data_IF_833535372272
#
_entry.id   IF_833535372272
#
_cell.length_a   1.000
_cell.length_b   1.000
_cell.length_c   1.000
_cell.angle_alpha   90.00
_cell.angle_beta   90.00
_cell.angle_gamma   90.00
#
_symmetry.space_group_name_H-M   'P 1'
#
loop_
_entity.id
_entity.type
_entity.pdbx_description
1 polymer ?
#
# COMPACT_ATOMS: atom_id res chain seq x y z
N UNK A 1 -4.85 23.12 -6.42
CA UNK A 1 -6.20 22.42 -7.10
C UNK A 1 -5.19 20.93 -6.40
N UNK A 2 -6.49 20.08 -6.21
CA UNK A 2 -6.27 18.89 -5.39
C UNK A 2 -6.14 17.87 -6.68
N UNK A 3 -4.88 17.40 -6.71
CA UNK A 3 -4.24 16.43 -7.45
C UNK A 3 -4.76 14.93 -7.68
N UNK A 4 -6.20 14.65 -8.21
CA UNK A 4 -6.90 13.21 -8.36
C UNK A 4 -6.12 12.47 -8.86
N UNK A 5 -5.17 12.20 -8.11
CA UNK A 5 -3.91 10.72 -8.31
C UNK A 5 -4.98 9.73 -8.92
N UNK A 6 -6.03 9.43 -8.20
CA UNK A 6 -6.57 8.38 -8.45
C UNK A 6 -7.92 8.34 -9.67
N UNK A 7 -8.04 9.44 -10.20
CA UNK A 7 -9.58 9.67 -10.96
C UNK A 7 -9.46 8.80 -11.87
N UNK A 8 -10.21 7.91 -12.36
CA UNK A 8 -10.52 6.66 -13.24
C UNK A 8 -9.90 5.33 -12.43
N UNK A 9 -9.59 5.03 -10.83
CA UNK A 9 -8.71 4.00 -10.26
C UNK A 9 -9.65 3.00 -10.12
N UNK A 10 -9.80 1.67 -10.30
CA UNK A 10 -10.95 0.57 -9.82
C UNK A 10 -10.73 0.57 -7.97
N UNK A 11 -11.36 0.75 -7.40
CA UNK A 11 -11.69 0.62 -6.28
C UNK A 11 -12.76 -0.79 -5.44
N UNK A 12 -12.18 -1.21 -4.38
CA UNK A 12 -13.46 -1.98 -3.82
C UNK A 12 -13.00 -1.83 -2.56
N UNK A 13 -14.07 -1.86 -1.99
CA UNK A 13 -13.98 -2.76 -0.23
C UNK A 13 -14.26 -3.89 -0.27
N UNK A 14 -13.67 -4.97 0.23
CA UNK A 14 -13.49 -5.83 0.37
C UNK A 14 -13.36 -6.68 1.61
N UNK A 15 -14.29 -7.80 2.16
CA UNK A 15 -14.08 -8.47 3.23
C UNK A 15 -13.03 -8.96 3.85
N UNK A 16 -12.14 -9.11 4.39
CA UNK A 16 -11.25 -9.60 5.18
C UNK A 16 -11.40 -11.02 5.37
N UNK A 17 -12.59 -11.27 5.72
CA UNK A 17 -13.22 -13.19 5.87
C UNK A 17 -13.13 -13.61 4.98
N UNK A 18 -14.02 -13.11 3.65
CA UNK A 18 -14.34 -13.84 2.67
C UNK A 18 -13.24 -13.55 1.32
N UNK A 19 -12.51 -12.83 1.18
CA UNK A 19 -11.76 -12.08 0.75
C UNK A 19 -12.53 -11.03 -0.86
N UNK A 20 -14.03 -11.31 -0.30
CA UNK A 20 -15.02 -10.83 -1.66
C UNK A 20 -15.23 -9.52 -1.27
N UNK A 21 -15.55 -8.43 -2.55
CA UNK A 21 -16.13 -7.63 -2.64
C UNK A 21 -17.20 -7.13 -2.41
N UNK A 22 -17.08 -5.99 -1.00
CA UNK A 22 -18.60 -5.74 -0.66
C UNK A 22 -18.84 -4.66 -1.58
N UNK A 23 -18.14 -3.66 -1.93
CA UNK A 23 -18.75 -3.18 -3.03
C UNK A 23 -17.68 -2.27 -3.71
N UNK A 24 -18.03 -1.68 -5.05
CA UNK A 24 -17.45 -1.14 -5.79
C UNK A 24 -17.24 0.60 -5.59
N UNK A 25 -16.20 1.10 -5.50
CA UNK A 25 -16.56 2.67 -4.55
C UNK A 25 -15.71 3.56 -5.63
N UNK A 26 -16.45 4.94 -6.17
CA UNK A 26 -15.63 6.22 -6.69
C UNK A 26 -14.43 6.77 -6.06
N UNK A 27 -13.96 7.27 -6.87
CA UNK A 27 -12.77 8.37 -6.12
C UNK A 27 -13.39 9.07 -5.35
N UNK A 28 -14.52 8.96 -4.95
CA UNK A 28 -14.94 10.12 -3.92
C UNK A 28 -15.03 9.58 -2.98
N UNK A 29 -14.96 8.20 -2.81
CA UNK A 29 -14.35 7.36 -1.49
C UNK A 29 -13.20 7.53 -0.63
N UNK A 30 -12.26 8.11 -1.33
CA UNK A 30 -10.78 8.17 -1.11
C UNK A 30 -11.13 9.57 -0.30
N UNK A 31 -11.91 10.82 0.20
CA UNK A 31 -12.19 11.89 0.72
C UNK A 31 -12.40 11.52 2.65
N UNK A 32 -12.64 9.87 2.45
CA UNK A 32 -13.18 8.99 3.80
C UNK A 32 -11.76 9.60 4.28
N UNK A 33 -11.61 9.91 5.89
CA UNK A 33 -10.42 9.52 6.94
C UNK A 33 -9.90 8.04 6.89
N UNK A 34 -8.65 8.06 6.89
CA UNK A 34 -7.82 6.75 7.18
C UNK A 34 -8.20 5.97 8.02
N UNK A 35 -8.68 6.24 8.90
CA UNK A 35 -9.86 6.29 10.73
C UNK A 35 -11.11 5.90 10.17
N UNK A 36 -11.47 5.43 9.01
CA UNK A 36 -12.42 4.45 8.49
C UNK A 36 -12.49 3.13 8.68
N UNK A 37 -10.96 3.01 7.96
CA UNK A 37 -10.63 1.12 7.88
C UNK A 37 -10.56 1.20 9.37
N UNK A 38 -10.30 1.72 10.84
CA UNK A 38 -10.24 1.40 12.25
C UNK A 38 -11.66 1.10 12.28
N UNK A 39 -12.49 2.05 12.24
CA UNK A 39 -13.64 1.86 12.64
C UNK A 39 -14.53 0.53 11.76
N UNK A 40 -13.97 0.30 10.72
CA UNK A 40 -14.24 -0.90 9.72
C UNK A 40 -13.36 -2.07 9.52
N UNK A 41 -12.73 -2.37 11.01
CA UNK A 41 -11.58 -3.49 10.60
C UNK A 41 -11.77 -4.92 10.17
N UNK A 42 -13.00 -5.24 9.95
CA UNK A 42 -13.43 -6.17 8.96
C UNK A 42 -13.19 -6.28 7.45
N UNK A 43 -12.81 -4.93 7.23
CA UNK A 43 -12.90 -4.66 5.56
C UNK A 43 -11.55 -3.92 5.20
N UNK A 44 -11.01 -4.68 3.89
CA UNK A 44 -9.54 -3.80 3.06
C UNK A 44 -10.19 -2.98 1.98
N UNK A 45 -9.36 -1.98 1.73
CA UNK A 45 -9.56 -1.11 0.77
C UNK A 45 -8.65 -1.56 -0.38
N UNK A 46 -9.11 -2.50 -1.74
CA UNK A 46 -7.77 -2.69 -2.81
C UNK A 46 -7.94 -1.76 -3.98
N UNK A 47 -7.05 -1.29 -4.42
CA UNK A 47 -6.94 -0.25 -5.48
C UNK A 47 -5.95 -0.59 -6.18
N UNK A 48 -6.62 -0.37 -7.75
CA UNK A 48 -5.47 -0.69 -8.68
C UNK A 48 -5.54 1.04 -9.87
N UNK A 49 -4.70 1.30 -10.03
CA UNK A 49 -4.19 2.46 -10.43
C UNK A 49 -3.19 2.45 -11.56
N UNK A 50 -3.34 3.23 -12.64
CA UNK A 50 -1.48 3.18 -13.81
C UNK A 50 -1.07 4.30 -12.68
N UNK A 51 -1.17 5.21 -12.16
CA UNK A 51 -0.06 5.52 -11.01
C UNK A 51 0.92 4.37 -10.44
N UNK A 52 0.18 3.40 -10.13
CA UNK A 52 0.83 2.02 -9.26
C UNK A 52 1.51 1.17 -10.35
N UNK A 53 0.75 0.75 -11.65
CA UNK A 53 1.49 0.01 -12.61
C UNK A 53 2.69 0.32 -13.00
N UNK A 54 3.06 1.96 -12.94
CA UNK A 54 4.28 2.63 -13.66
C UNK A 54 5.72 2.25 -12.31
N UNK A 55 4.67 2.19 -11.42
CA UNK A 55 5.79 1.83 -10.04
C UNK A 55 6.47 0.07 -10.46
N UNK A 56 5.74 -1.11 -11.65
CA UNK A 56 5.16 -2.05 -11.09
C UNK A 56 4.86 -2.84 -10.51
N UNK A 57 3.25 -1.90 -9.93
CA UNK A 57 2.76 -2.62 -8.52
C UNK A 57 0.80 -2.29 -9.24
N UNK A 58 0.32 -3.49 -9.90
CA UNK A 58 -0.78 -3.86 -10.25
C UNK A 58 -1.89 -3.23 -9.21
N UNK A 59 -1.90 -3.48 -8.16
CA UNK A 59 -2.58 -3.15 -6.91
C UNK A 59 -2.31 -2.81 -5.80
N UNK A 60 -2.44 -2.20 -4.65
CA UNK A 60 -2.41 -1.78 -3.48
C UNK A 60 -3.40 -1.94 -2.67
N UNK A 61 -3.75 -3.07 -1.68
CA UNK A 61 -4.33 -3.61 -0.66
C UNK A 61 -3.95 -2.46 0.70
N UNK A 62 -5.40 -2.13 1.68
CA UNK A 62 -4.97 -1.29 2.61
C UNK A 62 -6.17 -1.81 3.46
N UNK A 63 -5.33 -1.66 5.00
CA UNK A 63 -6.55 -2.40 5.56
C UNK A 63 -5.80 -1.74 7.11
N UNK A 64 -6.92 -2.40 8.22
CA UNK A 64 -6.15 -1.93 9.45
C UNK A 64 -5.80 -3.14 10.22
N UNK A 65 -4.51 -3.80 10.63
CA UNK A 65 -3.93 -4.83 11.67
C UNK A 65 -5.36 -5.14 13.15
N UNK A 66 -4.96 -6.30 12.97
CA UNK A 66 -6.60 -6.42 14.34
C UNK A 66 -5.18 -6.67 15.67
N UNK A 67 -4.29 -6.48 15.98
CA UNK A 67 -4.16 -7.01 16.86
C UNK A 67 -2.77 -5.39 17.37
N UNK A 68 -2.25 -4.69 16.55
CA UNK A 68 -1.59 -3.51 16.52
C UNK A 68 -2.17 -2.11 16.42
N UNK A 69 -3.12 -2.47 15.31
CA UNK A 69 -4.04 -1.30 14.73
C UNK A 69 -3.18 -0.14 13.75
N UNK A 70 -2.22 -1.38 13.36
CA UNK A 70 -1.42 -0.13 12.08
C UNK A 70 -2.40 -0.61 10.78
N UNK A 71 -1.83 0.60 9.86
CA UNK A 71 -2.24 0.53 8.49
C UNK A 71 -1.92 -0.21 7.79
N UNK A 72 -1.54 -1.71 7.41
CA UNK A 72 -0.68 -2.80 6.85
C UNK A 72 -1.37 -2.04 5.34
N UNK A 73 -0.41 -2.25 4.64
CA UNK A 73 0.05 -2.06 3.00
C UNK A 73 0.17 -3.37 2.74
N UNK A 74 -0.37 -3.60 1.41
CA UNK A 74 -0.18 -5.86 0.95
C UNK A 74 -0.19 -5.20 -0.52
N UNK A 75 1.30 -5.57 -0.81
CA UNK A 75 1.07 -5.83 -2.63
C UNK A 75 2.09 -6.48 -3.18
N UNK A 76 1.96 -6.31 -4.69
CA UNK A 76 3.01 -7.50 -5.92
C UNK A 76 3.99 -6.26 -5.91
N UNK A 77 5.14 -6.63 -6.02
CA UNK A 77 5.90 -5.13 -6.54
C UNK A 77 6.96 -6.82 -7.79
N UNK A 78 6.76 -6.21 -9.52
CA UNK A 78 7.31 -6.73 -9.68
C UNK A 78 8.92 -6.26 -10.29
N UNK A 79 9.47 -6.86 -9.86
CA UNK A 79 11.00 -6.56 -9.78
C UNK A 79 12.01 -8.08 -10.13
N UNK A 80 13.19 -8.08 -10.22
CA UNK A 80 14.17 -9.13 -10.61
C UNK A 80 14.52 -9.21 -9.50
N UNK A 81 14.52 -10.57 -8.68
CA UNK A 81 14.91 -10.97 -7.43
C UNK A 81 16.12 -10.67 -7.20
N UNK A 82 17.16 -10.53 -8.07
CA UNK A 82 18.41 -10.01 -7.90
C UNK A 82 18.58 -8.54 -7.21
N UNK A 83 17.38 -7.51 -7.16
CA UNK A 83 17.12 -6.61 -6.51
C UNK A 83 16.78 -6.93 -5.25
N UNK A 84 16.72 -8.08 -3.86
CA UNK A 84 16.51 -8.06 -2.60
C UNK A 84 17.42 -7.31 -1.85
N UNK A 85 18.70 -7.38 -2.16
CA UNK A 85 19.38 -6.27 -0.66
C UNK A 85 19.21 -5.03 -1.58
N UNK A 86 18.88 -4.48 -2.42
CA UNK A 86 18.35 -2.61 -1.92
C UNK A 86 17.43 -2.77 -2.19
N UNK A 87 16.09 -3.63 -1.91
CA UNK A 87 14.53 -3.31 -2.06
C UNK A 87 14.82 -3.70 -0.18
N UNK A 88 15.49 -4.32 0.82
CA UNK A 88 15.64 -4.73 1.68
C UNK A 88 16.31 -3.27 2.54
N UNK A 89 17.06 -2.58 1.58
CA UNK A 89 18.17 -1.81 2.28
C UNK A 89 17.16 -0.54 2.39
N UNK A 90 16.61 -0.64 0.99
CA UNK A 90 15.70 1.01 1.09
C UNK A 90 14.61 1.06 2.22
N UNK A 91 13.92 -0.41 2.50
CA UNK A 91 13.04 -0.54 3.20
C UNK A 91 13.18 -0.32 4.79
N UNK A 92 14.03 -1.13 5.13
CA UNK A 92 15.21 -1.04 6.76
C UNK A 92 15.16 0.57 7.13
N UNK A 93 15.74 1.50 5.82
CA UNK A 93 16.00 2.89 6.11
C UNK A 93 14.97 3.75 5.62
N UNK A 94 14.01 3.46 5.35
CA UNK A 94 12.99 4.54 5.21
C UNK A 94 11.79 3.99 5.64
N UNK A 95 11.57 2.94 6.70
CA UNK A 95 10.84 2.51 7.47
C UNK A 95 11.06 2.72 9.01
N UNK A 96 10.92 3.90 9.70
CA UNK A 96 11.31 3.96 11.12
C UNK A 96 10.17 3.02 12.46
N UNK A 97 10.90 3.45 13.00
CA UNK A 97 10.42 1.94 14.40
C UNK A 97 11.26 1.43 14.88
N UNK A 98 10.64 0.53 16.02
CA UNK A 98 11.69 -0.48 16.56
C UNK A 98 11.04 -2.11 16.24
N UNK A 99 9.03 -2.47 15.63
CA UNK A 99 8.75 -3.12 15.57
C UNK A 99 9.18 -4.01 14.27
N UNK A 100 8.47 -4.90 13.90
CA UNK A 100 8.66 -5.64 12.44
C UNK A 100 7.59 -4.85 11.59
N UNK A 101 8.46 -4.29 10.35
CA UNK A 101 8.45 -3.42 9.64
C UNK A 101 7.55 -3.21 8.00
N UNK A 102 8.24 -4.45 7.95
CA UNK A 102 7.69 -5.36 6.53
C UNK A 102 7.84 -6.37 6.32
N UNK A 103 7.30 -7.31 6.06
CA UNK A 103 7.27 -8.77 5.40
C UNK A 103 7.95 -8.42 3.49
N UNK A 104 8.73 -8.99 3.42
CA UNK A 104 9.34 -9.67 1.73
C UNK A 104 9.67 -10.72 1.20
N UNK A 105 8.44 -11.18 0.83
CA UNK A 105 8.94 -12.56 0.06
C UNK A 105 8.78 -12.72 -1.88
N UNK A 106 9.75 -13.54 -2.09
CA UNK A 106 9.54 -13.38 -3.97
C UNK A 106 8.70 -14.67 -3.78
N UNK A 107 7.86 -14.61 -4.55
CA UNK A 107 6.65 -15.57 -4.91
C UNK A 107 7.22 -15.80 -7.03
N UNK A 108 8.35 -17.19 -6.88
CA UNK A 108 9.10 -17.46 -7.51
C UNK A 108 7.73 -18.15 -9.07
N UNK A 109 6.61 -18.35 -9.08
CA UNK A 109 6.14 -18.51 -9.55
C UNK A 109 4.91 -17.72 -10.56
N UNK A 110 5.01 -16.41 -9.41
CA UNK A 110 4.36 -15.08 -10.25
C UNK A 110 5.24 -14.50 -10.62
N UNK A 111 6.69 -14.26 -10.25
CA UNK A 111 8.35 -13.42 -10.75
C UNK A 111 7.83 -12.22 -9.88
N UNK A 112 7.24 -11.95 -8.72
CA UNK A 112 7.27 -10.68 -8.01
C UNK A 112 7.88 -11.37 -7.04
N UNK A 113 7.81 -9.82 -6.13
CA UNK A 113 7.85 -9.74 -4.33
C UNK A 113 6.05 -9.46 -3.90
N UNK A 114 5.93 -10.54 -2.83
CA UNK A 114 4.78 -9.88 -2.16
C UNK A 114 5.24 -9.05 -1.21
N UNK A 115 5.04 -7.67 -1.06
CA UNK A 115 5.82 -6.94 -0.03
C UNK A 115 4.54 -6.41 1.13
N UNK A 116 4.48 -6.48 2.44
CA UNK A 116 3.84 -5.85 3.16
C UNK A 116 4.39 -5.19 3.76
N UNK A 117 3.86 -3.31 3.92
CA UNK A 117 4.89 -2.68 5.18
C UNK A 117 3.71 -1.93 5.83
N UNK A 118 4.25 -1.60 6.92
CA UNK A 118 3.16 -0.78 8.05
C UNK A 118 3.01 0.96 7.82
N UNK A 119 2.18 1.30 7.42
CA UNK A 119 1.95 2.64 6.58
C UNK A 119 2.42 3.69 7.72
N UNK A 120 2.15 3.37 9.10
CA UNK A 120 2.47 4.19 9.95
C UNK A 120 4.27 4.28 10.33
N UNK A 121 4.93 3.56 9.74
CA UNK A 121 6.52 3.87 9.89
C UNK A 121 6.87 4.49 8.57
N UNK A 122 6.07 4.82 8.00
CA UNK A 122 6.61 5.63 6.79
C UNK A 122 6.41 7.08 6.66
N UNK A 123 7.33 7.90 6.78
CA UNK A 123 7.70 9.31 6.46
C UNK A 123 6.43 10.29 5.78
N UNK A 124 5.78 10.92 7.16
CA UNK A 124 4.64 12.11 6.69
C UNK A 124 3.41 11.05 6.96
N UNK A 125 3.28 9.99 7.31
CA UNK A 125 2.05 9.22 7.79
C UNK A 125 1.89 10.43 9.19
N UNK A 126 0.07 10.58 9.10
CA UNK A 126 -0.45 11.11 10.19
C UNK A 126 -2.03 10.52 10.32
N UNK A 127 -2.76 10.01 11.59
CA UNK A 127 -3.69 9.77 11.73
C UNK A 127 -5.11 10.76 10.80
N UNK A 128 -4.31 11.85 10.72
CA UNK A 128 -5.96 13.01 9.82
C UNK A 128 -5.95 12.84 8.46
N UNK A 129 -4.70 12.00 7.53
CA UNK A 129 -4.91 11.67 6.37
C UNK A 129 -6.12 10.91 5.68
N UNK A 130 -6.72 11.73 4.73
CA UNK A 130 -7.37 10.92 4.01
C UNK A 130 -6.97 9.45 3.28
N UNK A 131 -8.20 8.39 3.02
CA UNK A 131 -7.66 7.57 2.43
C UNK A 131 -6.71 7.74 0.72
N UNK A 132 -7.29 8.96 0.40
CA UNK A 132 -6.46 9.67 -0.78
C UNK A 132 -4.96 10.16 -0.54
N UNK A 133 -4.60 10.85 0.48
CA UNK A 133 -3.24 11.09 0.70
C UNK A 133 -2.96 10.13 1.39
N UNK A 134 -3.45 8.94 1.99
CA UNK A 134 -2.47 7.67 2.46
C UNK A 134 -1.66 6.89 1.22
N UNK A 135 -2.75 6.67 -0.13
CA UNK A 135 -2.40 5.89 -1.38
C UNK A 135 -1.01 6.98 -1.79
N UNK A 136 -1.81 8.46 -1.87
CA UNK A 136 -0.45 8.96 -2.19
C UNK A 136 0.62 9.09 -1.65
N UNK A 137 0.68 9.13 -0.29
CA UNK A 137 1.86 8.76 0.16
C UNK A 137 2.38 7.42 -0.01
N UNK A 138 2.18 6.22 -0.17
CA UNK A 138 2.19 4.69 -0.43
C UNK A 138 2.56 5.24 -1.83
N UNK A 139 1.93 5.64 -3.12
CA UNK A 139 2.62 5.58 -4.44
C UNK A 139 4.27 6.51 -4.66
N UNK A 140 4.37 7.63 -3.72
CA UNK A 140 5.09 7.99 -3.39
C UNK A 140 6.44 7.40 -2.92
N UNK A 141 6.29 6.61 -1.88
CA UNK A 141 7.22 5.73 -1.47
C UNK A 141 7.90 4.64 -2.19
N UNK A 142 6.51 4.08 -2.77
CA UNK A 142 7.12 3.40 -4.10
C UNK A 142 8.06 3.46 -4.99
N UNK A 143 7.81 4.70 -5.35
CA UNK A 143 8.20 5.57 -6.73
C UNK A 143 9.57 5.76 -6.56
N UNK A 144 9.91 6.47 -4.95
CA UNK A 144 11.13 6.41 -4.56
C UNK A 144 12.07 4.76 -3.99
N UNK A 145 11.54 3.89 -4.12
CA UNK A 145 11.95 2.54 -4.13
C UNK A 145 12.57 2.25 -5.09
N UNK A 146 11.46 2.42 -6.05
CA UNK A 146 11.96 1.66 -7.45
C UNK A 146 12.75 2.62 -8.20
N UNK A 147 13.00 3.97 -7.66
CA UNK A 147 13.86 4.56 -8.44
C UNK A 147 15.36 4.74 -8.02
N UNK A 148 15.22 4.26 -6.44
CA UNK A 148 16.50 3.66 -5.97
C UNK A 148 17.26 2.37 -6.63
N UNK A 149 16.15 1.49 -6.33
CA UNK A 149 16.74 -0.08 -6.57
C UNK A 149 16.99 -0.13 -8.26
N UNK A 150 16.43 0.47 -9.22
CA UNK A 150 16.68 0.24 -10.62
C UNK A 150 18.00 1.20 -11.13
N UNK A 151 18.48 2.49 -10.26
CA UNK A 151 19.68 3.12 -10.40
C UNK A 151 20.94 2.11 -10.57
#
# INVERSE_FOLDING_TARGET
>A
MVNNFFEGAYIERCSKETENMIAQESSAFLNQPLSYLRDHKSEFIYLESTVFEQNGVDAVSLETDDVFGTYDVMLGLKLQKKYEPAIRDYLNSHLNGEEAKFDLMFSGDDGLWNLNFALNYVEGYSEALSLNESFNLINHFLTNLVSIVKK
#
